data_IF_352086511471
#
_entry.id   IF_352086511471
#
_cell.length_a   1.000
_cell.length_b   1.000
_cell.length_c   1.000
_cell.angle_alpha   90.00
_cell.angle_beta   90.00
_cell.angle_gamma   90.00
#
_symmetry.space_group_name_H-M   'P 1'
#
loop_
_entity.id
_entity.type
_entity.pdbx_description
1 polymer ?
#
# COMPACT_ATOMS: atom_id res chain seq x y z
N UNK A 1 1.68 1.86 -4.29
CA UNK A 1 0.62 0.43 -4.04
C UNK A 1 -0.85 0.87 -3.72
N UNK A 2 -1.77 0.90 -4.53
CA UNK A 2 -3.10 1.64 -3.75
C UNK A 2 -3.74 0.28 -3.21
N UNK A 3 -4.00 0.83 -1.86
CA UNK A 3 -5.46 0.14 -1.12
C UNK A 3 -5.81 1.19 -0.81
N UNK A 4 -7.15 0.36 -0.47
CA UNK A 4 -8.46 1.07 -0.30
C UNK A 4 -9.05 1.07 1.11
N UNK A 5 -9.45 1.76 2.10
CA UNK A 5 -10.54 1.40 3.13
C UNK A 5 -11.75 1.72 2.66
N UNK A 6 -12.34 0.34 3.27
CA UNK A 6 -14.44 0.48 3.00
C UNK A 6 -14.67 -0.27 4.59
N UNK A 7 -15.85 0.67 4.79
CA UNK A 7 -16.43 0.05 5.75
C UNK A 7 -17.77 -0.90 5.41
N UNK A 8 -17.63 -2.15 5.83
CA UNK A 8 -18.73 -3.05 5.71
C UNK A 8 -19.18 -3.64 7.22
N UNK A 9 -20.52 -3.58 7.24
CA UNK A 9 -21.05 -3.84 8.72
C UNK A 9 -20.49 -3.61 9.67
N UNK A 10 -20.16 -2.30 9.64
CA UNK A 10 -19.64 -1.33 10.77
C UNK A 10 -17.89 -1.90 11.00
N UNK A 11 -17.80 -2.80 10.20
CA UNK A 11 -15.99 -3.55 9.87
C UNK A 11 -15.26 -3.01 9.24
N UNK A 12 -14.09 -1.87 9.62
CA UNK A 12 -13.03 -0.95 8.47
C UNK A 12 -12.13 -2.47 8.20
N UNK A 13 -12.45 -2.33 6.85
CA UNK A 13 -11.16 -3.28 6.06
C UNK A 13 -10.77 -2.76 4.74
N UNK A 14 -9.49 -3.22 4.45
CA UNK A 14 -8.43 -2.94 3.49
C UNK A 14 -8.73 -3.63 2.47
N UNK A 15 -8.62 -3.40 0.79
CA UNK A 15 -9.00 -3.22 -0.17
C UNK A 15 -8.27 -2.98 -1.08
N UNK A 16 -7.06 -4.21 -1.97
CA UNK A 16 -6.31 -3.89 -3.07
C UNK A 16 -7.39 -2.83 -4.44
N UNK A 17 -7.17 -1.72 -4.78
CA UNK A 17 -7.67 -0.68 -5.43
C UNK A 17 -7.51 -1.00 -6.58
N UNK A 18 -6.37 -2.08 -7.23
CA UNK A 18 -6.22 -2.10 -8.54
C UNK A 18 -7.45 -3.77 -8.76
N UNK A 19 -7.86 -4.55 -7.69
CA UNK A 19 -8.52 -5.76 -8.04
C UNK A 19 -10.48 -5.75 -7.17
N UNK A 20 -10.62 -4.22 -7.16
CA UNK A 20 -11.73 -3.96 -6.37
C UNK A 20 -12.08 -3.24 -7.42
N UNK A 21 -13.68 -2.73 -7.35
CA UNK A 21 -13.85 -1.35 -7.63
C UNK A 21 -14.80 -0.41 -7.13
N UNK A 22 -14.81 0.95 -7.22
CA UNK A 22 -14.60 1.48 -6.25
C UNK A 22 -16.09 1.78 -5.65
N UNK A 23 -15.99 2.21 -4.82
CA UNK A 23 -17.65 2.77 -4.09
C UNK A 23 -17.63 3.92 -3.25
N UNK A 24 -18.55 4.11 -3.42
CA UNK A 24 -18.77 5.65 -2.61
C UNK A 24 -18.40 5.53 -0.95
N UNK A 25 -17.71 6.47 -0.28
CA UNK A 25 -17.23 6.64 0.99
C UNK A 25 -16.02 5.44 0.92
N UNK A 26 -15.30 4.79 -0.31
CA UNK A 26 -14.24 4.15 -0.24
C UNK A 26 -13.19 5.69 0.39
N UNK A 27 -11.79 5.17 1.02
CA UNK A 27 -11.03 6.04 1.47
C UNK A 27 -9.45 5.39 0.65
N UNK A 28 -8.86 6.26 -0.02
CA UNK A 28 -7.65 5.78 -0.50
C UNK A 28 -6.43 6.37 -0.37
N UNK A 29 -5.65 5.41 0.39
CA UNK A 29 -4.68 5.26 1.06
C UNK A 29 -3.81 5.68 -0.09
N UNK A 30 -3.43 6.94 -0.45
CA UNK A 30 -2.05 7.42 -1.04
C UNK A 30 -0.80 6.87 -0.82
N UNK A 31 -0.08 7.20 -1.36
CA UNK A 31 1.40 6.78 -0.83
C UNK A 31 1.93 7.52 0.27
N UNK A 32 1.38 8.94 0.60
CA UNK A 32 1.99 10.01 1.79
C UNK A 32 0.84 9.11 3.35
N UNK A 33 -0.64 8.64 2.96
CA UNK A 33 -1.49 8.19 3.92
C UNK A 33 -0.85 6.91 4.30
N UNK A 34 -0.51 6.06 3.33
CA UNK A 34 0.25 4.54 3.79
C UNK A 34 1.58 4.91 4.81
N UNK A 35 2.35 5.73 4.14
CA UNK A 35 3.44 6.05 4.56
C UNK A 35 3.38 6.07 6.40
N UNK A 36 2.93 7.30 6.94
CA UNK A 36 2.39 7.56 8.25
C UNK A 36 1.79 6.67 8.90
N UNK A 37 0.73 5.85 8.39
CA UNK A 37 -0.21 4.69 9.05
C UNK A 37 0.95 3.55 9.56
N UNK A 38 1.93 3.55 8.28
CA UNK A 38 3.09 2.14 8.50
C UNK A 38 4.13 2.61 9.73
N UNK A 39 4.69 3.77 9.71
CA UNK A 39 5.65 4.89 10.45
C UNK A 39 4.63 4.52 11.71
N UNK A 40 3.61 5.09 11.94
CA UNK A 40 2.87 5.18 13.26
C UNK A 40 2.85 3.81 14.19
N UNK A 41 2.66 2.64 13.29
CA UNK A 41 2.09 1.36 13.48
C UNK A 41 3.50 0.69 14.33
N UNK A 42 5.15 0.87 13.14
CA UNK A 42 6.01 0.80 13.41
C UNK A 42 6.57 0.96 15.05
N UNK A 43 6.22 2.82 15.26
CA UNK A 43 6.48 3.31 16.15
C UNK A 43 6.02 2.37 17.36
N UNK A 44 4.03 2.42 17.40
CA UNK A 44 3.22 1.75 18.51
C UNK A 44 3.69 0.38 19.13
N UNK A 45 4.26 -0.64 18.24
CA UNK A 45 4.60 -1.78 18.39
C UNK A 45 6.07 -2.31 18.69
N UNK A 46 6.96 -1.24 18.97
CA UNK A 46 8.68 -1.12 19.38
C UNK A 46 9.24 -1.92 17.69
N UNK A 47 8.19 -2.59 16.55
CA UNK A 47 9.17 -2.84 15.56
C UNK A 47 9.72 -1.27 14.72
N UNK A 48 10.48 -1.01 15.67
CA UNK A 48 11.40 0.49 14.75
C UNK A 48 12.34 -0.42 13.62
N UNK A 49 11.54 -0.28 12.72
CA UNK A 49 11.82 -0.45 10.91
C UNK A 49 13.41 -0.99 10.79
N UNK A 50 13.43 -2.54 10.59
CA UNK A 50 14.96 -3.10 10.66
C UNK A 50 15.38 -1.70 9.64
N UNK A 51 16.02 -0.83 9.99
CA UNK A 51 16.60 -0.41 8.49
C UNK A 51 17.49 -1.03 7.46
N UNK A 52 17.83 -1.95 8.02
CA UNK A 52 18.31 -2.77 6.15
C UNK A 52 16.91 -3.00 5.74
N UNK A 53 15.43 -3.54 5.85
CA UNK A 53 14.43 -3.62 5.92
C UNK A 53 13.87 -2.34 4.92
N UNK A 54 13.79 -1.79 5.63
CA UNK A 54 13.57 -0.39 4.74
C UNK A 54 14.50 -0.20 3.74
N UNK A 55 15.55 -0.55 4.06
CA UNK A 55 16.28 0.05 2.73
C UNK A 55 16.29 -0.60 0.85
N UNK A 56 16.08 -2.34 2.01
CA UNK A 56 16.04 -3.36 1.30
C UNK A 56 14.42 -2.56 0.53
N UNK A 57 14.12 -2.79 1.13
CA UNK A 57 12.35 -2.55 0.50
C UNK A 57 12.46 -0.96 -0.95
N UNK A 58 12.83 -0.11 0.14
CA UNK A 58 13.32 1.38 -0.66
C UNK A 58 14.35 0.80 -2.50
N UNK A 59 14.77 0.10 -1.75
CA UNK A 59 15.80 -0.29 -3.56
C UNK A 59 14.83 -1.59 -4.42
N UNK A 60 13.96 -2.55 -3.69
CA UNK A 60 13.14 -3.25 -4.48
C UNK A 60 11.63 -2.66 -4.92
N UNK A 61 11.47 -1.62 -4.79
CA UNK A 61 10.12 -0.80 -4.94
C UNK A 61 10.55 0.01 -6.53
N UNK A 62 11.64 0.15 -6.84
CA UNK A 62 11.86 0.64 -7.97
C UNK A 62 11.77 -0.83 -8.88
N UNK A 63 12.64 -1.74 -9.13
CA UNK A 63 12.32 -3.22 -9.43
C UNK A 63 10.88 -3.18 -9.74
N UNK A 64 9.86 -3.70 -8.53
CA UNK A 64 8.31 -3.92 -8.62
C UNK A 64 7.98 -3.06 -9.85
N UNK A 65 8.56 -1.36 -9.57
CA UNK A 65 7.18 -0.52 -10.50
C UNK A 65 7.87 -0.76 -11.95
N UNK A 66 8.96 -1.26 -11.89
CA UNK A 66 9.56 -1.66 -13.41
C UNK A 66 8.59 -2.65 -14.12
N UNK A 67 9.13 -4.12 -13.46
CA UNK A 67 8.03 -5.04 -13.60
C UNK A 67 6.56 -5.15 -13.65
N UNK A 68 5.86 -3.93 -13.36
CA UNK A 68 4.41 -3.89 -12.74
C UNK A 68 4.48 -2.77 -14.37
N UNK A 69 5.06 -2.30 -14.96
CA UNK A 69 5.24 -0.82 -16.00
C UNK A 69 5.08 -2.07 -17.24
N UNK A 70 6.50 -3.41 -17.10
CA UNK A 70 6.56 -4.49 -17.87
C UNK A 70 5.38 -5.20 -18.43
N UNK A 71 4.57 -5.40 -17.16
CA UNK A 71 3.06 -6.10 -17.21
C UNK A 71 2.02 -5.48 -17.58
N UNK A 72 2.32 -4.47 -17.26
CA UNK A 72 0.98 -3.69 -18.24
C UNK A 72 0.95 -3.09 -19.27
N UNK A 73 2.64 -2.93 -19.54
CA UNK A 73 2.61 -2.91 -21.51
C UNK A 73 2.23 -3.79 -22.28
N UNK A 74 2.37 -5.24 -21.90
CA UNK A 74 2.24 -6.38 -22.04
C UNK A 74 0.80 -6.80 -22.23
N UNK A 75 -0.02 -6.20 -21.86
CA UNK A 75 -1.88 -6.37 -21.21
C UNK A 75 -2.59 -5.01 -22.45
N UNK A 76 -1.92 -4.08 -23.24
CA UNK A 76 -2.22 -2.97 -24.37
C UNK A 76 -1.48 -3.73 -25.49
#
# INVERSE_FOLDING_TARGET
MAIRLRKINSEMIALCAVESDPKRDDIYLDDEIHYALATKFMEDYGLGGDKKLVELMNKEKVRDAKKELINWRKLL
#
